data_IF_534102474038
#
_entry.id   IF_534102474038
#
_cell.length_a   1.000
_cell.length_b   1.000
_cell.length_c   1.000
_cell.angle_alpha   90.00
_cell.angle_beta   90.00
_cell.angle_gamma   90.00
#
_symmetry.space_group_name_H-M   'P 1'
#
loop_
_entity.id
_entity.type
_entity.pdbx_description
1 polymer ?
#
# COMPACT_ATOMS: atom_id res chain seq x y z
N UNK A 1 -13.99 11.99 16.04
CA UNK A 1 -15.06 10.91 15.43
C UNK A 1 -14.46 10.09 15.13
N UNK A 2 -15.04 8.86 15.57
CA UNK A 2 -14.23 7.14 15.14
C UNK A 2 -15.52 6.99 14.25
N UNK A 3 -14.77 6.27 13.03
CA UNK A 3 -15.58 5.87 11.74
C UNK A 3 -15.32 4.01 12.42
N UNK A 4 -16.58 3.86 12.77
CA UNK A 4 -16.70 2.58 13.78
C UNK A 4 -17.56 1.16 12.49
N UNK A 5 -16.82 1.88 11.33
CA UNK A 5 -17.38 0.87 10.43
C UNK A 5 -16.54 0.58 8.90
N UNK A 6 -15.58 0.97 9.13
CA UNK A 6 -15.08 1.65 7.54
C UNK A 6 -13.96 0.24 7.55
N UNK A 7 -14.51 -0.78 6.76
CA UNK A 7 -13.64 -1.94 6.12
C UNK A 7 -12.97 -1.67 4.75
N UNK A 8 -13.33 -0.78 3.93
CA UNK A 8 -12.47 -0.71 3.43
C UNK A 8 -12.21 0.86 2.61
N UNK A 9 -11.03 1.27 2.86
CA UNK A 9 -10.72 2.81 2.41
C UNK A 9 -10.04 2.56 1.05
N UNK A 10 -10.34 3.66 0.17
CA UNK A 10 -9.45 3.78 -1.42
C UNK A 10 -8.81 5.40 -1.08
N UNK A 11 -7.66 5.68 -1.15
CA UNK A 11 -6.97 6.96 -1.10
C UNK A 11 -6.09 6.82 -2.45
N UNK A 12 -6.57 8.18 -2.87
CA UNK A 12 -5.99 8.24 -4.61
C UNK A 12 -4.87 9.59 -4.24
N UNK A 13 -3.96 9.63 -4.14
CA UNK A 13 -2.10 10.46 -4.32
C UNK A 13 -2.58 11.15 -5.41
N UNK A 14 -2.32 12.57 -5.50
CA UNK A 14 -1.95 12.82 -6.60
C UNK A 14 -1.31 14.51 -5.97
N UNK A 15 -0.65 14.87 -6.90
CA UNK A 15 0.86 16.23 -6.34
C UNK A 15 0.46 17.12 -6.03
N UNK A 16 -1.18 17.21 -5.56
CA UNK A 16 -1.87 18.47 -5.06
C UNK A 16 -2.60 17.95 -3.36
N UNK A 17 -2.54 16.62 -3.11
CA UNK A 17 -3.57 16.22 -1.88
C UNK A 17 -2.91 16.36 -1.05
N UNK A 18 -3.12 17.07 0.33
CA UNK A 18 -2.66 16.87 1.45
C UNK A 18 -3.62 16.21 2.56
N UNK A 19 -2.72 15.87 2.81
CA UNK A 19 -3.73 14.50 4.24
C UNK A 19 -3.06 14.74 5.14
N UNK A 20 -4.44 16.02 6.26
CA UNK A 20 -4.45 16.02 7.45
C UNK A 20 -5.36 15.19 8.21
N UNK A 21 -5.46 13.76 8.03
CA UNK A 21 -6.55 12.68 9.03
C UNK A 21 -5.86 11.79 9.66
N UNK A 22 -6.40 12.00 10.78
CA UNK A 22 -6.10 11.12 12.01
C UNK A 22 -7.50 9.45 11.46
N UNK A 23 -6.00 9.27 10.66
CA UNK A 23 -6.48 7.81 9.79
C UNK A 23 -5.96 6.47 10.88
N UNK A 24 -5.49 6.88 12.15
CA UNK A 24 -5.00 5.84 12.71
C UNK A 24 -6.35 5.48 13.74
N UNK A 25 -7.08 6.43 13.56
CA UNK A 25 -8.75 5.39 14.11
C UNK A 25 -9.63 4.38 13.53
N UNK A 26 -8.91 4.01 12.66
CA UNK A 26 -9.88 2.92 11.57
C UNK A 26 -9.22 1.07 11.98
N UNK A 27 -9.92 1.03 12.96
CA UNK A 27 -9.31 -0.30 14.07
C UNK A 27 -10.34 -1.17 13.17
N UNK A 28 -11.70 -1.24 12.11
CA UNK A 28 -12.31 -2.10 11.62
C UNK A 28 -11.51 -2.23 9.82
N UNK A 29 -10.51 -1.69 9.62
CA UNK A 29 -10.22 -1.37 8.37
C UNK A 29 -9.43 -2.76 8.05
N UNK A 30 -10.14 -3.64 6.77
CA UNK A 30 -9.81 -4.57 6.16
C UNK A 30 -9.06 -4.30 4.84
N UNK A 31 -9.50 -3.72 3.93
CA UNK A 31 -9.42 -3.78 2.91
C UNK A 31 -8.31 -1.79 2.39
N UNK A 32 -7.18 -1.91 2.13
CA UNK A 32 -6.42 -0.51 1.95
C UNK A 32 -6.13 -0.55 0.44
N UNK A 33 -6.85 0.15 -0.20
CA UNK A 33 -6.08 0.84 -1.87
C UNK A 33 -5.89 2.40 -2.38
N UNK A 34 -4.56 1.89 -2.29
CA UNK A 34 -3.54 3.07 -2.54
C UNK A 34 -3.28 3.40 -3.90
N UNK A 35 -4.13 4.26 -4.77
CA UNK A 35 -3.38 4.52 -6.22
C UNK A 35 -2.75 5.98 -5.99
N UNK A 36 -1.26 5.58 -6.42
CA UNK A 36 -0.22 6.85 -6.40
C UNK A 36 -0.12 7.48 -8.07
N UNK A 37 -1.27 8.41 -8.19
CA UNK A 37 -1.53 8.88 -9.32
C UNK A 37 -0.89 10.07 -10.26
N UNK A 38 0.01 10.12 -11.27
CA UNK A 38 0.16 11.01 -12.07
C UNK A 38 1.81 12.30 -11.48
N UNK A 39 2.37 12.28 -12.25
CA UNK A 39 4.04 13.29 -12.54
C UNK A 39 4.46 13.58 -11.19
N UNK A 40 4.43 13.44 -10.31
CA UNK A 40 5.10 13.69 -8.98
C UNK A 40 5.00 12.74 -8.57
N UNK A 41 5.99 12.79 -7.76
CA UNK A 41 6.70 12.10 -6.34
C UNK A 41 5.49 11.99 -5.20
N UNK A 42 4.94 10.81 -4.57
CA UNK A 42 3.97 11.20 -3.42
C UNK A 42 4.77 11.98 -2.53
N UNK A 43 4.79 12.92 -1.58
CA UNK A 43 5.15 13.72 -1.27
C UNK A 43 5.79 12.95 0.46
N UNK A 44 6.19 13.32 0.86
CA UNK A 44 6.67 12.89 2.30
C UNK A 44 5.88 12.72 3.32
N UNK A 45 4.49 13.56 3.13
CA UNK A 45 3.59 13.55 4.42
C UNK A 45 2.90 12.79 3.84
N UNK A 46 3.03 12.62 2.69
CA UNK A 46 1.26 11.36 2.34
C UNK A 46 1.64 10.10 2.27
N UNK A 47 3.02 9.89 2.46
CA UNK A 47 3.85 8.36 2.72
C UNK A 47 3.22 8.60 3.94
N UNK A 48 3.64 9.49 5.20
CA UNK A 48 4.06 8.97 6.39
C UNK A 48 2.44 9.09 7.12
N UNK A 49 1.70 9.55 6.26
CA UNK A 49 0.10 9.49 6.17
C UNK A 49 -0.60 7.74 5.96
N UNK A 50 -0.08 7.52 4.91
CA UNK A 50 -0.22 5.78 4.26
C UNK A 50 0.45 5.02 5.66
N UNK A 51 2.03 5.09 5.63
CA UNK A 51 3.02 4.33 7.27
C UNK A 51 1.65 4.25 8.01
N UNK A 52 1.08 5.49 8.72
CA UNK A 52 0.52 5.83 10.09
C UNK A 52 -0.84 4.64 9.79
N UNK A 53 -1.59 4.47 8.37
CA UNK A 53 -2.70 3.73 8.52
C UNK A 53 -1.89 2.39 8.46
N UNK A 54 -1.10 1.69 8.18
CA UNK A 54 -0.52 0.81 8.10
C UNK A 54 -0.88 0.06 9.61
N UNK A 55 0.36 1.25 10.57
CA UNK A 55 0.82 0.64 11.35
C UNK A 55 -1.14 0.43 12.73
N UNK A 56 -2.20 1.85 12.13
CA UNK A 56 -2.67 1.29 13.14
C UNK A 56 -3.71 0.27 12.98
N UNK A 57 -3.97 0.09 11.51
CA UNK A 57 -5.20 -1.02 11.30
C UNK A 57 -4.47 -2.75 11.32
N UNK A 58 -4.45 -2.75 12.61
CA UNK A 58 -4.27 -4.15 12.81
C UNK A 58 -4.70 -4.82 11.91
N UNK A 59 -6.63 -4.95 11.78
CA UNK A 59 -7.06 -5.84 10.85
C UNK A 59 -6.97 -6.15 9.51
N UNK A 60 -6.14 -5.31 8.71
CA UNK A 60 -5.69 -5.37 7.55
C UNK A 60 -5.80 -6.80 6.79
N UNK A 61 -6.62 -7.09 5.72
CA UNK A 61 -6.37 -8.24 5.73
C UNK A 61 -6.05 -8.14 3.82
N UNK A 62 -5.90 -7.66 3.42
CA UNK A 62 -5.91 -6.62 1.86
C UNK A 62 -5.28 -5.51 1.48
N UNK A 63 -3.89 -5.16 1.14
CA UNK A 63 -3.37 -3.67 0.61
C UNK A 63 -3.48 -4.26 -0.85
N UNK A 64 -3.92 -2.99 -1.61
CA UNK A 64 -3.75 -3.14 -2.83
C UNK A 64 -2.98 -1.68 -3.32
N UNK A 65 -1.75 -1.85 -3.95
CA UNK A 65 -0.88 -0.77 -4.47
C UNK A 65 -1.25 -0.45 -5.74
N UNK A 66 -1.42 0.51 -6.29
CA UNK A 66 -1.30 0.66 -7.76
C UNK A 66 -0.29 2.50 -8.00
N UNK A 67 0.62 2.08 -8.73
CA UNK A 67 1.72 2.84 -8.89
C UNK A 67 1.92 3.15 -10.94
N UNK A 68 2.32 4.10 -10.64
CA UNK A 68 2.05 4.40 -12.48
C UNK A 68 4.12 4.99 -12.60
N UNK A 69 4.59 4.97 -11.74
CA UNK A 69 6.21 5.20 -12.16
C UNK A 69 7.31 4.41 -11.40
N UNK A 70 8.61 4.14 -11.72
CA UNK A 70 9.80 3.29 -11.52
C UNK A 70 9.83 3.89 -9.76
N UNK A 71 10.00 5.16 -9.59
CA UNK A 71 10.43 6.03 -8.96
C UNK A 71 9.27 5.77 -7.11
N UNK A 72 8.26 5.20 -7.66
CA UNK A 72 7.14 4.81 -6.56
C UNK A 72 7.56 3.32 -6.04
N UNK A 73 8.27 2.64 -7.08
CA UNK A 73 8.70 1.04 -6.80
C UNK A 73 9.53 0.97 -5.31
N UNK A 74 10.44 2.14 -4.66
CA UNK A 74 11.02 1.95 -3.52
C UNK A 74 10.17 2.31 -2.24
N UNK A 75 9.04 2.83 -2.87
CA UNK A 75 7.72 3.43 -1.72
C UNK A 75 7.28 1.96 -1.64
N UNK A 76 7.34 0.75 -2.39
CA UNK A 76 6.20 -0.38 -2.69
C UNK A 76 7.19 -1.01 -1.69
N UNK A 77 8.78 -0.55 -1.42
CA UNK A 77 9.36 -1.62 -0.69
C UNK A 77 9.31 -1.34 0.72
N UNK A 78 9.17 -0.54 0.92
CA UNK A 78 8.95 0.39 2.08
C UNK A 78 7.81 -0.36 3.19
N UNK A 79 6.28 -0.05 2.10
CA UNK A 79 5.58 -0.48 2.21
C UNK A 79 5.36 -1.85 2.79
N UNK A 80 5.75 -2.72 1.68
CA UNK A 80 5.96 -4.25 1.91
C UNK A 80 6.76 -4.64 3.44
N UNK A 81 7.86 -3.71 3.66
CA UNK A 81 8.77 -3.91 4.93
C UNK A 81 7.96 -3.80 6.27
N UNK A 82 6.87 -2.39 6.06
CA UNK A 82 6.56 -1.83 7.23
C UNK A 82 5.39 -3.44 7.51
N UNK A 83 4.67 -3.45 6.38
CA UNK A 83 3.14 -4.69 6.79
C UNK A 83 3.89 -5.85 7.42
N UNK A 84 5.26 -6.53 6.61
CA UNK A 84 5.58 -7.28 7.44
C UNK A 84 5.97 -7.12 8.69
N UNK A 85 6.72 -6.07 9.03
CA UNK A 85 7.17 -5.95 10.54
C UNK A 85 5.99 -5.73 11.86
N UNK A 86 4.87 -5.52 10.97
CA UNK A 86 3.47 -5.02 12.19
C UNK A 86 2.38 -6.39 11.76
N UNK A 87 3.02 -7.63 11.37
CA UNK A 87 2.31 -8.82 11.24
C UNK A 87 3.05 -9.72 12.28
N UNK A 88 1.82 -10.43 12.78
CA UNK A 88 2.03 -11.58 14.06
C UNK A 88 1.57 -12.59 13.16
N UNK A 89 2.66 -13.87 12.60
CA UNK A 89 2.53 -15.10 11.77
C UNK A 89 1.35 -16.23 12.81
N UNK A 90 1.79 -15.93 14.10
CA UNK A 90 0.94 -16.78 15.33
C UNK A 90 -0.60 -16.73 15.71
N UNK A 91 -0.81 -15.41 14.95
CA UNK A 91 -1.84 -15.19 15.63
C UNK A 91 -3.13 -14.58 14.42
N UNK A 92 -2.04 -14.51 12.85
CA UNK A 92 -2.99 -13.27 11.85
C UNK A 92 -2.65 -14.39 10.18
N UNK A 93 -3.64 -14.16 9.36
CA UNK A 93 -3.73 -14.44 8.63
C UNK A 93 -2.60 -13.77 7.69
N UNK A 94 -1.58 -14.04 6.58
CA UNK A 94 -0.68 -13.91 6.01
C UNK A 94 -1.93 -12.73 5.11
N UNK A 95 -1.31 -11.29 5.18
CA UNK A 95 -1.96 -10.42 4.68
C UNK A 95 -1.94 -10.19 3.27
N UNK A 96 -2.97 -10.16 2.51
CA UNK A 96 -2.53 -9.94 0.65
C UNK A 96 -1.80 -8.82 0.33
N UNK A 97 -0.93 -8.45 -0.03
CA UNK A 97 -0.45 -7.60 -0.91
C UNK A 97 -0.57 -7.55 -2.35
N UNK A 98 -1.11 -6.68 -3.05
CA UNK A 98 -1.19 -6.77 -4.60
C UNK A 98 -0.73 -5.27 -5.28
N UNK A 99 0.04 -5.40 -6.36
CA UNK A 99 1.15 -5.00 -6.62
C UNK A 99 0.59 -4.45 -8.49
N UNK A 100 0.27 -3.85 -8.66
CA UNK A 100 -0.43 -2.83 -9.99
C UNK A 100 0.37 -1.87 -10.56
N UNK A 101 1.45 -2.53 -11.53
CA UNK A 101 1.87 -1.01 -12.44
C UNK A 101 0.57 -0.75 -13.25
N UNK A 102 0.46 0.54 -13.75
CA UNK A 102 -0.93 0.85 -14.36
C UNK A 102 -0.27 1.68 -15.88
N UNK A 103 0.92 1.43 -15.74
CA UNK A 103 1.59 1.94 -17.18
C UNK A 103 2.37 1.04 -17.86
N UNK A 104 1.48 0.59 -18.98
CA UNK A 104 2.65 -0.50 -20.18
C UNK A 104 2.62 0.58 -21.10
N UNK A 105 3.76 1.18 -21.04
CA UNK A 105 3.96 2.43 -22.51
C UNK A 105 5.65 1.79 -23.11
N UNK A 106 5.84 1.38 -24.28
CA UNK A 106 6.38 1.37 -25.49
C UNK A 106 7.92 1.09 -24.47
N UNK A 107 8.52 -0.59 -25.39
CA UNK A 107 9.96 -1.13 -24.98
C UNK A 107 11.36 -0.88 -24.20
N UNK A 108 10.55 0.22 -23.06
CA UNK A 108 12.13 0.57 -22.44
C UNK A 108 11.35 0.22 -20.82
N UNK A 109 11.37 -1.04 -20.42
CA UNK A 109 11.41 -1.78 -19.28
C UNK A 109 10.02 -1.46 -18.69
N UNK A 110 9.03 -2.99 -18.33
CA UNK A 110 8.47 -3.36 -17.18
C UNK A 110 9.46 -3.83 -16.20
N UNK A 111 9.72 -2.88 -15.45
CA UNK A 111 10.36 -3.09 -14.54
C UNK A 111 9.22 -3.08 -12.56
N UNK A 112 8.39 -4.60 -12.68
CA UNK A 112 8.04 -4.47 -11.84
C UNK A 112 9.11 -5.20 -10.93
N UNK A 113 9.30 -3.80 -9.93
CA UNK A 113 10.45 -4.06 -8.85
C UNK A 113 9.30 -5.76 -8.08
N UNK A 114 10.00 -6.69 -8.08
CA UNK A 114 10.10 -7.88 -7.62
C UNK A 114 10.58 -7.71 -6.20
N UNK A 115 9.58 -7.92 -5.39
CA UNK A 115 10.00 -7.78 -4.22
C UNK A 115 10.81 -9.30 -3.86
N UNK A 116 12.26 -9.27 -3.72
CA UNK A 116 12.65 -10.58 -3.75
C UNK A 116 12.73 -11.27 -2.58
N UNK A 117 11.72 -11.32 -1.74
CA UNK A 117 10.89 -11.93 -0.61
C UNK A 117 10.32 -12.44 -1.15
N UNK A 118 9.93 -13.71 -0.95
CA UNK A 118 8.38 -14.38 -0.45
C UNK A 118 8.89 -14.54 0.96
N UNK A 119 7.69 -13.98 1.65
CA UNK A 119 7.63 -14.43 3.17
C UNK A 119 5.87 -14.76 3.50
N UNK A 120 5.77 -15.96 2.50
CA UNK A 120 4.42 -16.00 2.49
C UNK A 120 3.75 -16.66 4.20
N UNK A 121 3.95 -16.73 5.10
CA UNK A 121 4.21 -16.51 6.51
C UNK A 121 3.33 -15.51 6.95
N UNK A 122 4.25 -14.07 6.55
CA UNK A 122 3.36 -12.85 6.84
C UNK A 122 2.53 -12.25 5.37
N UNK A 123 2.93 -12.59 4.07
CA UNK A 123 2.37 -11.65 3.48
C UNK A 123 2.63 -12.78 1.98
N UNK A 124 1.39 -12.07 1.47
CA UNK A 124 1.44 -13.16 0.15
C UNK A 124 1.35 -11.87 -1.14
N UNK A 125 2.37 -11.70 -1.59
CA UNK A 125 2.26 -10.77 -2.88
C UNK A 125 1.64 -11.26 -4.24
N UNK A 126 1.16 -10.31 -4.51
CA UNK A 126 0.50 -10.59 -6.30
C UNK A 126 0.86 -9.48 -7.20
N UNK A 127 1.53 -9.62 -7.99
CA UNK A 127 1.70 -8.77 -9.30
C UNK A 127 0.94 -8.44 -10.48
N UNK A 128 0.37 -7.48 -10.58
CA UNK A 128 -0.75 -7.82 -12.20
C UNK A 128 -0.44 -6.62 -13.24
N UNK A 129 -0.14 -6.80 -14.40
CA UNK A 129 -0.15 -5.60 -15.37
C UNK A 129 -1.50 -5.52 -16.28
N UNK A 130 -2.21 -4.71 -16.00
CA UNK A 130 -3.21 -4.22 -16.98
C UNK A 130 -2.26 -3.43 -18.04
#
# INVERSE_FOLDING_TARGET
>A
MRIKSLRTLHLRFTARNEINSNLDQLEELKELHIQIACYGLMSENQFDAVLSILKSCRNLESVFIKYTYLKHAECVGDIHNLLKSIRDPGRQRPLSLTVEEAFKNTEYYSHIVHLNFIDDDYLKVYYTNV
#
